data_IF_749685372800
#
_entry.id   IF_749685372800
#
_cell.length_a   1.000
_cell.length_b   1.000
_cell.length_c   1.000
_cell.angle_alpha   90.00
_cell.angle_beta   90.00
_cell.angle_gamma   90.00
#
_symmetry.space_group_name_H-M   'P 1'
#
loop_
_entity.id
_entity.type
_entity.pdbx_description
1 polymer ?
#
# COMPACT_ATOMS: atom_id res chain seq x y z
N UNK A 1 26.40 -10.82 7.54
CA UNK A 1 25.26 -10.94 8.28
C UNK A 1 23.92 -10.43 8.12
N UNK A 2 23.75 -8.95 7.41
CA UNK A 2 22.69 -8.72 6.92
C UNK A 2 22.54 -8.53 5.63
N UNK A 3 23.31 -8.85 4.89
CA UNK A 3 23.11 -9.14 3.56
C UNK A 3 22.67 -10.48 3.07
N UNK A 4 22.70 -11.02 3.80
CA UNK A 4 22.14 -12.79 3.83
C UNK A 4 20.48 -12.28 5.06
N UNK A 5 20.36 -11.70 5.84
CA UNK A 5 18.65 -11.16 6.17
C UNK A 5 18.04 -10.67 5.10
N UNK A 6 18.87 -9.04 4.75
CA UNK A 6 17.72 -8.52 3.48
C UNK A 6 17.62 -9.84 2.62
N UNK A 7 18.20 -10.44 1.65
CA UNK A 7 18.00 -11.38 0.35
C UNK A 7 16.98 -12.78 1.09
N UNK A 8 17.26 -12.93 2.16
CA UNK A 8 16.05 -13.53 2.99
C UNK A 8 14.82 -13.58 2.72
N UNK A 9 14.46 -12.09 3.60
CA UNK A 9 13.48 -11.18 3.29
C UNK A 9 13.36 -10.73 2.49
N UNK A 10 13.44 -10.24 1.50
CA UNK A 10 13.64 -10.13 0.29
C UNK A 10 13.06 -11.42 -0.85
N UNK A 11 13.49 -12.11 -1.18
CA UNK A 11 12.66 -13.43 -1.47
C UNK A 11 11.51 -14.02 -1.29
N UNK A 12 11.36 -14.18 0.51
CA UNK A 12 10.48 -14.11 0.91
C UNK A 12 8.92 -13.27 0.48
N UNK A 13 9.14 -11.85 0.41
CA UNK A 13 8.28 -11.05 -0.04
C UNK A 13 7.62 -11.65 -1.88
N UNK A 14 8.74 -11.76 -2.19
CA UNK A 14 8.85 -12.25 -3.65
C UNK A 14 8.03 -13.31 -4.23
N UNK A 15 8.50 -13.95 -3.50
CA UNK A 15 7.53 -16.06 -3.43
C UNK A 15 6.19 -15.39 -3.07
N UNK A 16 5.66 -14.45 -1.81
CA UNK A 16 4.68 -14.12 -1.64
C UNK A 16 3.57 -13.25 -2.90
N UNK A 17 4.38 -12.10 -3.49
CA UNK A 17 3.82 -11.60 -4.50
C UNK A 17 3.63 -12.70 -6.00
N UNK A 18 4.50 -13.20 -6.15
CA UNK A 18 4.15 -14.15 -7.09
C UNK A 18 3.41 -15.05 -7.22
N UNK A 19 2.70 -15.24 -5.80
CA UNK A 19 1.52 -16.56 -5.24
C UNK A 19 0.59 -15.37 -5.22
N UNK A 20 0.28 -14.53 -4.76
CA UNK A 20 -0.50 -13.39 -5.58
C UNK A 20 -1.15 -13.09 -7.26
N UNK A 21 -0.16 -13.00 -7.46
CA UNK A 21 0.09 -12.84 -8.87
C UNK A 21 -1.14 -14.03 -9.63
N UNK A 22 -0.20 -15.03 -9.44
CA UNK A 22 -0.85 -16.81 -9.70
C UNK A 22 -2.57 -16.52 -9.30
N UNK A 23 -2.74 -16.20 -8.40
CA UNK A 23 -4.09 -16.36 -7.65
C UNK A 23 -5.08 -15.37 -8.43
N UNK A 24 -4.64 -14.12 -8.66
CA UNK A 24 -5.19 -13.33 -9.58
C UNK A 24 -5.55 -13.22 -11.02
N UNK A 25 -4.38 -13.89 -11.29
CA UNK A 25 -4.63 -14.91 -13.06
C UNK A 25 -5.59 -15.43 -12.87
N UNK A 26 -5.73 -16.57 -11.98
CA UNK A 26 -6.47 -17.93 -11.41
C UNK A 26 -8.41 -17.42 -11.53
N UNK A 27 -8.45 -16.11 -10.95
CA UNK A 27 -9.76 -15.06 -10.00
C UNK A 27 -10.38 -14.11 -11.25
N UNK A 28 -9.37 -14.25 -12.20
CA UNK A 28 -9.55 -12.69 -13.04
C UNK A 28 -10.64 -12.84 -13.33
N UNK A 29 -11.06 -11.44 -13.54
CA UNK A 29 -12.57 -11.14 -13.88
C UNK A 29 -12.21 -9.49 -14.57
N UNK A 30 -11.87 -9.21 -16.19
CA UNK A 30 -11.93 -8.32 -16.70
C UNK A 30 -12.54 -7.01 -16.10
N UNK A 31 -13.95 -7.37 -16.36
CA UNK A 31 -15.50 -6.38 -15.93
C UNK A 31 -15.11 -5.78 -14.29
N UNK A 32 -14.67 -6.49 -13.47
CA UNK A 32 -14.72 -6.71 -11.88
C UNK A 32 -13.22 -6.47 -11.66
N UNK A 33 -12.28 -5.73 -11.83
CA UNK A 33 -11.24 -5.54 -11.23
C UNK A 33 -10.97 -5.34 -9.95
N UNK A 34 -10.52 -6.27 -8.55
CA UNK A 34 -10.10 -6.24 -7.47
C UNK A 34 -9.46 -4.83 -6.65
N UNK A 35 -7.70 -4.88 -7.53
CA UNK A 35 -7.02 -3.95 -6.91
C UNK A 35 -5.88 -3.52 -7.92
N UNK A 36 -5.08 -3.14 -8.01
CA UNK A 36 -3.95 -2.87 -8.97
C UNK A 36 -3.27 -4.30 -9.80
N UNK A 37 -3.36 -5.45 -9.24
CA UNK A 37 -2.61 -6.17 -9.70
C UNK A 37 -3.83 -6.52 -10.95
N UNK A 38 -5.39 -6.69 -10.59
CA UNK A 38 -6.12 -7.17 -11.84
C UNK A 38 -6.41 -6.13 -12.77
N UNK A 39 -5.93 -4.29 -12.36
CA UNK A 39 -6.00 -3.35 -13.32
C UNK A 39 -4.78 -3.93 -14.16
N UNK A 40 -3.77 -4.04 -13.75
CA UNK A 40 -2.56 -4.24 -14.54
C UNK A 40 -2.80 -5.60 -15.54
N UNK A 41 -3.60 -6.37 -14.98
CA UNK A 41 -3.58 -7.81 -15.69
C UNK A 41 -4.39 -7.58 -16.57
N UNK A 42 -5.39 -6.22 -16.88
CA UNK A 42 -6.22 -6.14 -17.70
C UNK A 42 -5.56 -5.26 -18.62
N UNK A 43 -4.69 -4.40 -18.49
CA UNK A 43 -3.85 -3.33 -19.59
C UNK A 43 -2.51 -4.51 -20.40
N UNK A 44 -1.76 -5.72 -19.33
CA UNK A 44 -0.89 -6.89 -19.88
C UNK A 44 -2.02 -7.45 -21.18
N UNK A 45 -3.24 -7.56 -21.18
CA UNK A 45 -4.56 -8.38 -21.82
C UNK A 45 -4.79 -7.67 -22.71
N UNK A 46 -4.76 -6.22 -22.97
CA UNK A 46 -5.45 -4.97 -24.01
C UNK A 46 -4.79 -5.55 -25.28
N UNK A 47 -5.77 -5.22 -26.69
CA UNK A 47 -5.90 -5.87 -27.93
C UNK A 47 -4.69 -4.71 -27.83
N UNK A 48 -4.04 -3.62 -27.81
CA UNK A 48 -3.06 -3.25 -28.40
C UNK A 48 -1.86 -3.24 -28.01
N UNK A 49 -1.23 -4.41 -28.82
CA UNK A 49 -0.63 -5.52 -28.81
C UNK A 49 1.12 -4.90 -28.68
N UNK A 50 1.30 -4.16 -29.44
CA UNK A 50 2.85 -3.58 -29.94
C UNK A 50 3.23 -2.58 -29.00
N UNK A 51 2.70 -1.99 -28.45
CA UNK A 51 3.21 -0.75 -27.41
C UNK A 51 3.45 -1.19 -26.33
N UNK A 52 2.34 -1.63 -25.52
CA UNK A 52 1.99 -2.69 -24.18
C UNK A 52 3.00 -3.78 -23.95
N UNK A 53 3.31 -4.22 -24.97
CA UNK A 53 4.11 -5.90 -24.89
C UNK A 53 5.75 -5.44 -24.58
N UNK A 54 6.24 -3.99 -24.57
CA UNK A 54 7.13 -3.30 -24.09
C UNK A 54 7.52 -2.53 -22.92
N UNK A 55 6.29 -2.53 -22.49
CA UNK A 55 6.45 -1.43 -21.10
C UNK A 55 5.72 -2.27 -20.37
N UNK A 56 4.98 -3.18 -20.22
CA UNK A 56 4.34 -3.96 -19.33
C UNK A 56 4.58 -5.24 -19.18
N UNK A 57 5.05 -5.94 -18.01
CA UNK A 57 5.26 -7.44 -18.30
C UNK A 57 4.87 -8.00 -16.88
N UNK A 58 4.66 -9.29 -16.65
CA UNK A 58 4.22 -10.20 -15.60
C UNK A 58 4.86 -9.51 -13.83
N UNK A 59 6.77 -9.44 -14.25
CA UNK A 59 8.01 -9.33 -13.50
C UNK A 59 7.79 -7.83 -13.19
N UNK A 60 7.30 -7.21 -14.21
CA UNK A 60 7.41 -5.56 -13.79
C UNK A 60 6.23 -5.60 -12.75
N UNK A 61 4.78 -6.07 -13.01
CA UNK A 61 3.76 -6.18 -12.10
C UNK A 61 4.35 -6.48 -10.60
N UNK A 62 5.27 -7.94 -10.56
CA UNK A 62 5.48 -8.63 -9.04
C UNK A 62 6.44 -7.48 -8.73
N UNK A 63 7.42 -6.26 -9.27
CA UNK A 63 8.63 -5.62 -8.65
C UNK A 63 7.28 -4.60 -8.02
N UNK A 64 6.76 -3.64 -9.02
CA UNK A 64 5.85 -2.78 -8.88
C UNK A 64 5.04 -2.72 -7.85
N UNK A 65 4.67 -4.22 -7.25
CA UNK A 65 3.92 -4.19 -5.85
C UNK A 65 4.93 -4.62 -5.03
N UNK A 66 6.40 -5.12 -5.03
CA UNK A 66 7.35 -4.96 -4.65
C UNK A 66 7.58 -3.38 -4.14
N UNK A 67 7.49 -2.19 -4.60
CA UNK A 67 8.29 -0.94 -4.12
C UNK A 67 7.04 -0.48 -3.59
N UNK A 68 5.58 -0.73 -3.70
CA UNK A 68 4.77 -0.44 -3.14
C UNK A 68 4.72 -0.73 -1.91
N UNK A 69 4.87 -2.03 -1.66
CA UNK A 69 4.82 -2.66 -0.50
C UNK A 69 5.85 -1.97 0.62
N UNK A 70 7.28 -2.08 0.11
CA UNK A 70 8.32 -1.55 1.13
C UNK A 70 8.06 0.22 0.88
N UNK A 71 7.99 0.55 0.31
CA UNK A 71 8.44 1.91 0.22
C UNK A 71 6.85 2.36 1.33
N UNK A 72 5.71 2.06 1.09
CA UNK A 72 4.58 2.35 2.02
C UNK A 72 4.98 1.96 3.58
N UNK A 73 4.93 0.70 3.81
CA UNK A 73 4.67 -0.22 4.71
C UNK A 73 6.28 0.63 5.82
N UNK A 74 7.71 0.88 5.47
CA UNK A 74 8.66 1.34 6.55
C UNK A 74 8.41 2.54 6.64
N UNK A 75 8.02 3.65 5.28
CA UNK A 75 7.66 5.00 5.88
C UNK A 75 7.12 5.41 6.99
N UNK A 76 6.08 4.72 6.86
CA UNK A 76 4.37 5.20 7.41
C UNK A 76 4.55 5.28 8.65
N UNK A 77 4.87 3.19 8.92
CA UNK A 77 4.84 3.08 10.74
C UNK A 77 6.24 3.57 11.30
N UNK A 78 7.13 3.69 10.54
CA UNK A 78 7.90 4.39 11.23
C UNK A 78 7.59 6.73 11.26
N UNK A 79 6.73 6.79 10.28
CA UNK A 79 5.90 8.26 10.81
C UNK A 79 5.07 8.24 11.53
N UNK A 80 4.58 7.10 11.69
CA UNK A 80 3.54 7.19 13.03
C UNK A 80 4.09 6.95 14.09
N UNK A 81 5.28 5.82 14.37
CA UNK A 81 5.66 5.56 15.62
C UNK A 81 6.52 7.28 15.85
N UNK A 82 7.17 7.38 15.25
CA UNK A 82 7.35 8.77 15.85
C UNK A 82 6.16 9.99 16.49
N UNK A 83 5.15 9.96 15.49
CA UNK A 83 3.93 10.55 16.08
C UNK A 83 3.66 10.36 17.34
N UNK A 84 3.01 9.09 17.31
CA UNK A 84 2.88 8.54 18.85
C UNK A 84 3.91 8.92 20.07
N UNK A 85 5.15 8.70 19.68
CA UNK A 85 6.30 9.49 20.44
C UNK A 85 6.14 10.68 21.27
N UNK A 86 6.12 11.34 19.77
CA UNK A 86 5.71 12.80 20.52
C UNK A 86 4.61 13.35 20.94
N UNK A 87 3.27 12.48 20.78
CA UNK A 87 2.00 12.48 21.57
C UNK A 87 2.16 12.44 22.89
N UNK A 88 3.33 11.02 23.25
CA UNK A 88 3.86 10.61 24.58
C UNK A 88 4.41 11.57 25.11
N UNK A 89 5.22 12.62 24.72
CA UNK A 89 6.26 13.53 25.14
C UNK A 89 5.44 14.79 25.71
N UNK A 90 4.97 14.52 24.76
CA UNK A 90 3.93 16.64 24.41
C UNK A 90 2.61 16.33 25.11
N UNK A 91 2.15 15.57 26.09
CA UNK A 91 0.54 15.30 26.23
C UNK A 91 -0.55 16.88 26.10
N UNK A 92 0.15 18.02 26.26
CA UNK A 92 -0.79 19.08 25.60
C UNK A 92 -0.81 19.08 24.35
N UNK A 93 -0.08 18.51 23.76
CA UNK A 93 -0.33 18.44 21.63
C UNK A 93 -1.52 17.53 21.79
N UNK A 94 -0.90 16.25 22.56
CA UNK A 94 -2.00 15.33 22.19
C UNK A 94 -3.50 15.60 22.69
N UNK A 95 -3.64 16.06 24.10
CA UNK A 95 -4.79 17.09 24.37
C UNK A 95 -5.72 17.73 23.28
N UNK A 96 -4.64 18.82 22.71
CA UNK A 96 -5.18 19.71 21.81
C UNK A 96 -5.70 19.29 20.05
N UNK A 97 -5.01 17.72 20.01
CA UNK A 97 -5.67 16.52 18.56
C UNK A 97 -6.65 16.37 19.33
N UNK A 98 -6.82 15.76 20.82
CA UNK A 98 -7.85 15.17 20.99
C UNK A 98 -9.04 15.99 20.91
N UNK A 99 -9.32 16.84 21.70
CA UNK A 99 -9.72 18.52 21.42
C UNK A 99 -10.54 18.48 20.02
N UNK A 100 -9.52 18.85 18.89
CA UNK A 100 -9.89 18.80 17.88
C UNK A 100 -10.73 18.20 17.06
N UNK A 101 -10.43 16.43 17.15
CA UNK A 101 -11.16 15.40 16.69
C UNK A 101 -12.43 15.27 17.73
N UNK A 102 -12.59 15.62 18.69
CA UNK A 102 -13.88 15.46 19.70
C UNK A 102 -15.06 16.54 19.18
N UNK A 103 -14.37 17.99 18.41
CA UNK A 103 -15.11 19.09 18.48
C UNK A 103 -15.62 18.83 16.25
N UNK A 104 -14.69 18.05 15.61
CA UNK A 104 -15.00 18.01 13.86
C UNK A 104 -15.68 16.83 13.82
N UNK A 105 -15.16 15.81 14.57
CA UNK A 105 -15.60 14.41 14.14
C UNK A 105 -16.37 13.84 15.47
N UNK A 106 -16.44 14.44 16.83
CA UNK A 106 -17.19 13.91 17.63
C UNK A 106 -17.05 12.16 18.10
N UNK A 107 -18.23 11.29 18.52
CA UNK A 107 -17.55 10.15 19.43
C UNK A 107 -18.29 9.33 19.00
N UNK A 108 -19.46 9.50 17.83
CA UNK A 108 -20.38 8.75 17.36
C UNK A 108 -19.92 7.85 16.13
N UNK A 109 -19.09 8.52 15.14
CA UNK A 109 -18.58 8.17 14.18
C UNK A 109 -17.14 7.82 14.07
N UNK A 110 -16.82 7.52 13.02
CA UNK A 110 -15.35 7.28 12.44
C UNK A 110 -14.63 8.37 11.92
N UNK A 111 -13.67 8.60 11.58
CA UNK A 111 -12.95 9.88 11.08
C UNK A 111 -13.18 9.40 9.47
N UNK A 112 -13.12 10.58 8.37
CA UNK A 112 -13.44 10.63 7.36
C UNK A 112 -12.09 11.37 6.26
N UNK A 113 -12.16 11.38 5.29
CA UNK A 113 -11.27 12.24 4.58
C UNK A 113 -11.84 14.03 4.31
N UNK A 114 -13.25 13.71 4.30
CA UNK A 114 -14.07 14.89 4.56
C UNK A 114 -13.92 15.79 5.88
N UNK A 115 -13.09 15.46 6.78
CA UNK A 115 -12.70 16.32 8.02
C UNK A 115 -11.56 16.99 7.95
N UNK A 116 -10.55 16.40 6.84
CA UNK A 116 -9.62 17.48 6.70
C UNK A 116 -10.01 18.97 6.33
N UNK A 117 -9.35 19.97 6.99
CA UNK A 117 -9.44 21.20 6.60
C UNK A 117 -9.20 21.67 4.76
N UNK A 118 -9.24 22.09 4.42
CA UNK A 118 -9.22 22.85 3.09
C UNK A 118 -7.95 23.43 3.45
#
# INVERSE_FOLDING_TARGET
MWYNLYVRSHTRIWEFLFKELEYHKKTHNPDAPRDVMDIYLNVIKSAEKEFVHESFSEEQLVALSMDMFMAGSETTSNTLSFCFLYLILYPEVQKKAQDEIDAVVGKIRVPSLDDRPK
#
